data_IF_438908133319
#
_entry.id   IF_438908133319
#
_cell.length_a   1.000
_cell.length_b   1.000
_cell.length_c   1.000
_cell.angle_alpha   90.00
_cell.angle_beta   90.00
_cell.angle_gamma   90.00
#
_symmetry.space_group_name_H-M   'P 1'
#
loop_
_entity.id
_entity.type
_entity.pdbx_description
1 polymer ?
#
# COMPACT_ATOMS: atom_id res chain seq x y z
N UNK A 1 2.50 2.34 -31.11
CA UNK A 1 1.17 2.09 -30.82
C UNK A 1 0.30 3.19 -29.77
N UNK A 2 -0.35 4.15 -30.73
CA UNK A 2 -0.56 5.46 -29.97
C UNK A 2 -1.92 5.06 -28.96
N UNK A 3 -2.93 4.44 -30.10
CA UNK A 3 -4.12 3.53 -29.60
C UNK A 3 -3.96 2.68 -28.68
N UNK A 4 -2.88 1.68 -28.26
CA UNK A 4 -3.28 1.12 -27.26
C UNK A 4 -3.24 1.42 -25.64
N UNK A 5 -2.95 2.79 -25.54
CA UNK A 5 -2.25 3.81 -24.27
C UNK A 5 -4.23 4.36 -23.78
N UNK A 6 -4.58 4.77 -24.46
CA UNK A 6 -5.56 4.96 -23.93
C UNK A 6 -7.16 4.05 -23.80
N UNK A 7 -6.81 3.08 -24.75
CA UNK A 7 -7.93 1.71 -24.50
C UNK A 7 -7.59 0.77 -23.12
N UNK A 8 -5.97 0.80 -23.24
CA UNK A 8 -5.41 0.14 -22.36
C UNK A 8 -6.64 0.24 -20.68
N UNK A 9 -6.51 1.06 -20.09
CA UNK A 9 -7.44 1.62 -18.83
C UNK A 9 -9.04 1.11 -18.95
N UNK A 10 -9.62 1.58 -20.20
CA UNK A 10 -11.04 1.54 -20.46
C UNK A 10 -11.19 -0.55 -20.06
N UNK A 11 -10.13 -1.19 -20.64
CA UNK A 11 -10.08 -2.77 -20.75
C UNK A 11 -9.59 -3.67 -19.08
N UNK A 12 -8.71 -2.62 -18.14
CA UNK A 12 -8.51 -2.76 -16.88
C UNK A 12 -9.65 -2.68 -16.24
N UNK A 13 -10.31 -1.60 -16.53
CA UNK A 13 -11.62 -1.18 -15.48
C UNK A 13 -12.88 -2.13 -15.85
N UNK A 14 -12.76 -2.78 -17.09
CA UNK A 14 -13.83 -4.08 -17.54
C UNK A 14 -13.24 -5.47 -16.60
N UNK A 15 -12.15 -5.73 -15.96
CA UNK A 15 -11.59 -6.76 -15.60
C UNK A 15 -13.03 -6.92 -14.12
N UNK A 16 -13.07 -6.59 -13.72
CA UNK A 16 -13.62 -6.40 -11.98
C UNK A 16 -15.18 -6.44 -12.32
N UNK A 17 -15.83 -5.67 -13.07
CA UNK A 17 -17.07 -5.76 -13.86
C UNK A 17 -17.06 -6.93 -14.80
N UNK A 18 -16.32 -7.50 -15.28
CA UNK A 18 -16.62 -9.26 -16.03
C UNK A 18 -16.87 -10.11 -14.93
N UNK A 19 -15.73 -10.55 -14.21
CA UNK A 19 -15.84 -10.74 -12.63
C UNK A 19 -17.40 -10.89 -12.00
N UNK A 20 -17.63 -9.17 -11.83
CA UNK A 20 -18.68 -9.28 -10.82
C UNK A 20 -20.38 -9.68 -11.64
N UNK A 21 -20.25 -10.48 -12.88
CA UNK A 21 -21.15 -10.94 -13.63
C UNK A 21 -21.60 -12.54 -13.20
N UNK A 22 -19.88 -12.63 -12.68
CA UNK A 22 -20.42 -14.00 -12.10
C UNK A 22 -20.91 -14.31 -11.14
N UNK A 23 -21.72 -15.31 -10.30
CA UNK A 23 -22.40 -15.40 -8.73
C UNK A 23 -21.25 -15.73 -8.44
N UNK A 24 -20.23 -15.92 -8.23
CA UNK A 24 -18.88 -16.07 -7.35
C UNK A 24 -18.61 -14.60 -6.70
N UNK A 25 -19.71 -13.78 -7.26
CA UNK A 25 -18.48 -12.67 -6.40
C UNK A 25 -19.63 -11.56 -6.29
N UNK A 26 -19.65 -10.43 -4.80
CA UNK A 26 -20.39 -9.40 -4.86
C UNK A 26 -19.83 -7.88 -4.86
N UNK A 27 -20.54 -7.07 -5.57
CA UNK A 27 -19.33 -5.60 -5.68
C UNK A 27 -19.85 -5.27 -4.56
N UNK A 28 -18.29 -4.68 -3.96
CA UNK A 28 -18.65 -4.25 -2.40
C UNK A 28 -18.26 -2.57 -2.67
N UNK A 29 -17.02 -2.11 -3.65
CA UNK A 29 -16.83 -0.83 -3.83
C UNK A 29 -17.38 -0.44 -5.53
N UNK A 30 -17.39 0.50 -5.70
CA UNK A 30 -17.45 1.57 -7.29
C UNK A 30 -16.80 2.65 -6.99
N UNK A 31 -15.67 3.10 -8.36
CA UNK A 31 -15.00 4.18 -8.36
C UNK A 31 -15.99 5.37 -8.64
N UNK A 32 -15.48 6.88 -8.81
CA UNK A 32 -16.62 7.42 -9.02
C UNK A 32 -17.62 7.91 -10.61
N UNK A 33 -16.66 6.83 -11.60
CA UNK A 33 -17.45 6.72 -12.67
C UNK A 33 -18.26 5.36 -12.74
N UNK A 34 -18.41 4.54 -11.72
CA UNK A 34 -19.34 3.96 -11.43
C UNK A 34 -18.96 2.32 -12.13
N UNK A 35 -17.65 2.08 -12.04
CA UNK A 35 -16.83 0.78 -12.30
C UNK A 35 -16.63 0.02 -11.09
N UNK A 36 -16.86 -1.21 -10.93
CA UNK A 36 -16.36 -2.17 -9.81
C UNK A 36 -14.97 -2.00 -9.13
N UNK A 37 -14.50 -1.94 -8.24
CA UNK A 37 -13.03 -1.44 -7.85
C UNK A 37 -12.93 -2.42 -6.90
N UNK A 38 -13.79 -3.16 -6.15
CA UNK A 38 -12.96 -4.24 -4.94
C UNK A 38 -14.85 -4.95 -5.34
N UNK A 39 -14.42 -6.35 -5.26
CA UNK A 39 -15.24 -7.82 -4.89
C UNK A 39 -15.07 -8.55 -3.66
N UNK A 40 -16.07 -8.75 -3.63
CA UNK A 40 -15.95 -9.86 -2.58
C UNK A 40 -16.11 -11.62 -2.59
N UNK A 41 -15.60 -12.09 -2.44
CA UNK A 41 -16.42 -13.79 -2.69
C UNK A 41 -17.68 -14.10 -1.78
N UNK A 42 -18.43 -14.64 -2.55
CA UNK A 42 -19.31 -15.05 -1.56
C UNK A 42 -19.76 -16.09 -0.72
N UNK A 43 -18.26 -16.50 -1.25
CA UNK A 43 -18.49 -18.20 -0.03
C UNK A 43 -17.28 -17.97 0.93
N UNK A 44 -16.24 -17.24 0.44
CA UNK A 44 -15.30 -16.45 1.80
C UNK A 44 -15.07 -15.10 1.75
N UNK A 45 -14.18 -14.77 2.91
CA UNK A 45 -13.87 -13.34 2.85
C UNK A 45 -13.17 -12.33 2.00
N UNK A 46 -12.59 -13.79 1.45
CA UNK A 46 -11.84 -13.07 -0.04
C UNK A 46 -12.21 -11.95 -0.72
N UNK A 47 -11.42 -10.94 -1.10
CA UNK A 47 -11.75 -9.53 -1.82
C UNK A 47 -10.41 -9.95 -3.23
N UNK A 48 -11.04 -9.44 -4.51
CA UNK A 48 -10.24 -9.24 -5.65
C UNK A 48 -10.35 -7.43 -5.42
N UNK A 49 -9.48 -6.93 -5.83
CA UNK A 49 -9.80 -5.04 -6.11
C UNK A 49 -8.33 -4.62 -6.70
N UNK A 50 -8.54 -3.47 -7.13
CA UNK A 50 -7.15 -2.30 -7.86
C UNK A 50 -7.02 -2.04 -6.11
N UNK A 51 -5.41 -1.72 -6.31
CA UNK A 51 -4.99 -1.13 -5.58
C UNK A 51 -4.28 -0.21 -5.71
N UNK A 52 -4.73 0.83 -5.42
CA UNK A 52 -4.05 2.39 -5.83
C UNK A 52 -4.37 2.59 -7.57
N UNK A 53 -4.17 1.89 -8.13
CA UNK A 53 -3.83 2.41 -9.92
C UNK A 53 -4.73 0.90 -10.17
N UNK A 54 -5.50 1.35 -11.58
CA UNK A 54 -6.09 0.20 -12.60
C UNK A 54 -4.90 -0.83 -13.22
N UNK A 55 -3.65 -0.42 -12.29
CA UNK A 55 -2.42 -1.09 -13.44
C UNK A 55 -2.36 -2.34 -12.55
N UNK A 56 -2.58 -1.98 -10.78
CA UNK A 56 -2.37 -3.31 -9.57
C UNK A 56 -3.38 -3.87 -9.58
N UNK A 57 -3.45 -5.11 -9.38
CA UNK A 57 -4.58 -5.95 -8.53
C UNK A 57 -4.32 -7.01 -7.33
N UNK A 58 -4.69 -6.61 -6.51
CA UNK A 58 -4.72 -7.18 -5.25
C UNK A 58 -5.99 -8.46 -4.66
N UNK A 59 -5.49 -9.32 -4.32
CA UNK A 59 -5.73 -10.34 -3.52
C UNK A 59 -5.44 -10.40 -2.47
N UNK A 60 -7.16 -10.00 -1.44
CA UNK A 60 -7.02 -10.10 -0.02
C UNK A 60 -7.29 -11.42 0.40
N UNK A 61 -6.92 -12.29 1.04
CA UNK A 61 -7.36 -13.70 1.35
C UNK A 61 -7.81 -13.55 2.82
N UNK A 62 -8.96 -14.40 3.08
CA UNK A 62 -9.55 -15.11 4.77
C UNK A 62 -8.28 -15.09 5.30
N UNK A 63 -8.14 -15.71 6.37
CA UNK A 63 -7.84 -15.87 7.76
C UNK A 63 -7.86 -17.45 6.94
N UNK A 64 -6.37 -18.07 6.64
CA UNK A 64 -6.60 -19.33 6.56
C UNK A 64 -5.22 -20.22 7.80
N UNK A 65 -5.86 -21.74 7.93
CA UNK A 65 -4.53 -22.36 8.68
C UNK A 65 -3.22 -22.76 7.92
N UNK A 66 -3.21 -22.71 6.69
CA UNK A 66 -2.60 -23.64 5.54
C UNK A 66 -2.39 -22.65 4.46
N UNK A 67 -1.34 -22.61 4.02
CA UNK A 67 -0.57 -21.61 2.74
C UNK A 67 -1.00 -22.42 1.56
N UNK A 68 -1.31 -24.06 1.29
CA UNK A 68 -2.11 -24.20 0.53
C UNK A 68 -3.30 -24.01 -0.07
N UNK A 69 -4.22 -23.52 1.10
CA UNK A 69 -5.55 -23.33 1.15
C UNK A 69 -5.67 -22.02 -0.21
N UNK A 70 -4.34 -20.80 0.71
CA UNK A 70 -4.08 -20.15 -0.33
C UNK A 70 -4.07 -20.27 -1.68
N UNK A 71 -2.80 -20.75 -1.66
CA UNK A 71 -2.79 -21.21 -3.35
C UNK A 71 -3.63 -21.76 -3.94
N UNK A 72 -5.00 -22.27 -3.77
CA UNK A 72 -5.82 -22.92 -4.44
C UNK A 72 -6.72 -22.55 -4.52
N UNK A 73 -6.96 -21.33 -3.59
CA UNK A 73 -7.94 -20.02 -4.46
C UNK A 73 -7.27 -18.98 -5.10
N UNK A 74 -6.08 -18.78 -4.96
CA UNK A 74 -4.92 -17.92 -5.99
C UNK A 74 -4.91 -18.83 -7.46
N UNK A 75 -4.64 -20.10 -7.28
CA UNK A 75 -4.80 -20.08 -9.00
C UNK A 75 -6.23 -20.33 -9.89
N UNK A 76 -7.07 -20.51 -8.46
CA UNK A 76 -9.20 -20.56 -9.32
C UNK A 76 -9.39 -19.18 -9.60
N UNK A 77 -8.72 -17.96 -8.93
CA UNK A 77 -8.77 -16.91 -9.14
C UNK A 77 -8.01 -16.04 -10.35
N UNK A 78 -6.90 -16.61 -10.28
CA UNK A 78 -6.02 -16.00 -11.88
C UNK A 78 -6.46 -17.23 -12.92
N UNK A 79 -6.97 -18.21 -13.04
CA UNK A 79 -7.40 -18.88 -14.08
C UNK A 79 -8.47 -18.01 -14.91
N UNK A 80 -9.50 -17.99 -14.02
CA UNK A 80 -10.43 -16.94 -14.32
C UNK A 80 -10.44 -15.81 -15.00
N UNK A 81 -9.04 -14.80 -14.53
CA UNK A 81 -8.89 -13.68 -14.61
C UNK A 81 -8.00 -13.37 -16.16
N UNK A 82 -6.54 -14.68 -16.05
CA UNK A 82 -6.30 -14.72 -16.74
C UNK A 82 -7.13 -15.15 -18.58
N UNK A 83 -7.87 -15.93 -18.50
CA UNK A 83 -8.77 -16.26 -19.26
C UNK A 83 -9.23 -15.00 -20.07
N UNK A 84 -9.72 -14.20 -19.27
CA UNK A 84 -10.12 -12.72 -19.53
C UNK A 84 -9.47 -11.83 -20.54
N UNK A 85 -8.11 -12.00 -19.29
CA UNK A 85 -6.95 -10.70 -20.16
C UNK A 85 -6.48 -11.31 -21.32
N UNK A 86 -6.37 -12.22 -21.28
CA UNK A 86 -5.91 -13.18 -22.67
C UNK A 86 -6.44 -12.72 -23.96
N UNK A 87 -7.78 -12.70 -23.80
CA UNK A 87 -8.69 -12.09 -24.82
C UNK A 87 -8.62 -10.60 -25.16
N UNK A 88 -7.74 -10.16 -24.76
CA UNK A 88 -7.43 -8.44 -24.74
C UNK A 88 -6.01 -8.62 -24.96
N UNK A 89 -5.65 -9.86 -24.89
CA UNK A 89 -3.62 -9.27 -25.11
C UNK A 89 -2.91 -9.14 -23.94
N UNK A 90 -3.57 -8.69 -22.72
CA UNK A 90 -2.86 -8.89 -21.79
C UNK A 90 -3.00 -9.52 -20.76
N UNK A 91 -2.45 -9.95 -19.63
CA UNK A 91 -1.36 -10.75 -18.72
C UNK A 91 -1.45 -10.14 -17.34
N UNK A 92 -1.54 -10.94 -16.27
CA UNK A 92 -1.25 -10.21 -15.07
C UNK A 92 0.26 -11.36 -14.71
N UNK A 93 1.18 -10.02 -13.66
CA UNK A 93 2.88 -10.51 -13.98
C UNK A 93 3.32 -10.36 -12.36
N UNK A 94 3.47 -11.47 -11.42
CA UNK A 94 4.13 -11.21 -10.17
C UNK A 94 5.45 -10.22 -10.09
N UNK A 95 5.43 -9.09 -9.89
CA UNK A 95 6.63 -7.88 -10.04
C UNK A 95 6.37 -7.13 -8.80
N UNK A 96 7.54 -6.90 -7.97
CA UNK A 96 7.16 -5.67 -6.96
C UNK A 96 7.10 -4.54 -7.36
N UNK A 97 7.64 -4.54 -8.80
CA UNK A 97 7.55 -3.12 -9.57
C UNK A 97 7.03 -3.24 -11.34
N UNK A 98 5.98 -2.36 -11.59
CA UNK A 98 5.40 -2.31 -12.77
C UNK A 98 6.21 -2.24 -13.92
N UNK A 99 6.56 -3.38 -14.62
CA UNK A 99 7.76 -3.31 -15.38
C UNK A 99 7.61 -2.28 -17.07
N UNK A 100 6.35 -1.82 -17.18
CA UNK A 100 5.75 -0.70 -18.05
C UNK A 100 5.35 0.55 -17.45
N UNK A 101 5.88 1.11 -15.88
CA UNK A 101 5.28 1.76 -15.18
C UNK A 101 5.70 3.35 -16.44
N UNK A 102 6.36 3.18 -16.97
CA UNK A 102 7.17 4.46 -17.73
C UNK A 102 5.79 4.94 -18.55
N UNK A 103 5.35 3.95 -19.25
CA UNK A 103 4.17 4.08 -20.56
C UNK A 103 2.72 4.02 -19.82
N UNK A 104 2.46 3.92 -18.62
CA UNK A 104 1.37 4.21 -18.10
C UNK A 104 1.43 5.70 -17.61
N UNK A 105 0.03 6.14 -17.19
CA UNK A 105 0.29 7.62 -16.42
C UNK A 105 -0.03 7.54 -15.15
N UNK A 106 -0.26 6.25 -14.56
CA UNK A 106 -0.19 5.88 -12.88
C UNK A 106 -1.13 6.68 -12.57
N UNK A 107 -2.39 6.95 -12.92
CA UNK A 107 -3.09 7.48 -12.34
C UNK A 107 -3.60 6.98 -11.47
N UNK A 108 -4.37 7.72 -10.15
CA UNK A 108 -5.13 6.59 -8.76
C UNK A 108 -6.68 5.96 -9.75
N UNK A 109 -7.13 5.00 -8.89
CA UNK A 109 -7.91 4.65 -9.26
C UNK A 109 -9.24 5.87 -8.83
N UNK A 110 -10.06 6.35 -9.29
CA UNK A 110 -11.16 6.94 -9.01
C UNK A 110 -11.86 7.19 -7.57
N UNK A 111 -11.15 7.14 -6.87
CA UNK A 111 -11.37 6.66 -5.56
C UNK A 111 -11.21 7.74 -4.70
N UNK A 112 -11.52 7.90 -3.34
CA UNK A 112 -11.10 9.47 -2.81
C UNK A 112 -9.64 8.65 -1.88
N UNK A 113 -9.81 7.41 -1.09
CA UNK A 113 -8.46 7.53 -0.91
C UNK A 113 -7.15 7.14 -1.23
N UNK A 114 -7.33 6.73 -2.22
CA UNK A 114 -5.86 6.57 -3.44
C UNK A 114 -5.87 8.04 -4.17
N UNK A 115 -6.76 8.53 -4.03
CA UNK A 115 -6.47 9.99 -5.22
C UNK A 115 -5.74 10.82 -3.92
N UNK A 116 -6.41 10.74 -2.57
CA UNK A 116 -5.91 11.57 -1.84
C UNK A 116 -4.31 11.02 -1.13
N UNK A 117 -3.94 9.30 -1.54
CA UNK A 117 -2.65 9.36 -1.09
C UNK A 117 -1.47 9.38 -2.15
N UNK A 118 -2.09 9.85 -3.42
CA UNK A 118 -1.14 10.34 -4.42
C UNK A 118 -0.63 11.80 -4.12
N UNK A 119 -1.89 12.39 -3.91
CA UNK A 119 -2.02 14.04 -3.47
C UNK A 119 -0.70 13.88 -2.47
N UNK A 120 -1.31 13.08 -1.25
CA UNK A 120 -0.14 13.44 0.09
C UNK A 120 1.16 13.29 -0.65
N UNK A 121 1.56 12.34 -1.45
CA UNK A 121 3.04 11.44 -2.06
C UNK A 121 3.18 12.72 -2.43
N UNK A 122 2.97 13.57 -3.44
CA UNK A 122 3.12 14.68 -4.23
C UNK A 122 3.28 16.13 -3.62
N UNK A 123 3.01 15.90 -2.26
CA UNK A 123 4.03 16.85 -1.51
C UNK A 123 5.37 17.29 -1.61
N UNK A 124 5.84 16.21 -1.64
CA UNK A 124 7.55 15.89 -1.65
C UNK A 124 7.85 16.47 -2.83
N UNK A 125 7.05 16.96 -3.63
CA UNK A 125 7.55 18.11 -5.12
C UNK A 125 7.66 19.14 -4.65
N UNK A 126 7.21 19.71 -3.17
CA UNK A 126 7.14 20.69 -2.64
C UNK A 126 8.59 20.92 -1.49
N UNK A 127 8.92 20.12 -1.43
CA UNK A 127 9.88 20.05 -0.64
C UNK A 127 11.18 19.93 -1.20
N UNK A 128 12.20 20.77 -0.59
CA UNK A 128 14.03 21.01 -1.13
C UNK A 128 14.39 20.10 -0.87
N UNK A 129 14.50 18.28 -0.42
CA UNK A 129 15.12 17.64 -0.22
C UNK A 129 15.61 16.74 -1.07
N UNK A 130 16.99 16.33 -0.68
CA UNK A 130 17.87 15.54 -1.51
C UNK A 130 17.28 13.97 -1.95
N UNK A 131 17.28 13.72 -0.63
CA UNK A 131 16.97 12.09 -0.34
C UNK A 131 15.62 11.96 -0.97
N UNK A 132 14.92 12.59 -1.49
CA UNK A 132 13.42 12.70 -1.95
C UNK A 132 13.91 12.02 -3.01
N UNK A 133 12.88 10.65 -3.65
CA UNK A 133 13.35 10.61 -5.27
C UNK A 133 12.06 11.51 -5.49
N UNK A 134 12.02 11.33 -7.48
CA UNK A 134 10.86 12.32 -7.63
C UNK A 134 10.09 11.53 -8.74
N UNK A 135 9.33 10.40 -8.04
CA UNK A 135 8.29 9.38 -8.43
C UNK A 135 7.31 9.81 -7.39
N UNK A 136 6.42 10.90 -7.56
CA UNK A 136 5.49 10.72 -6.43
C UNK A 136 4.20 9.51 -6.19
N UNK A 137 4.12 9.25 -7.48
CA UNK A 137 2.98 8.17 -8.12
C UNK A 137 3.68 7.22 -7.81
N UNK A 138 4.54 6.52 -7.11
CA UNK A 138 4.67 5.65 -6.88
C UNK A 138 3.82 4.21 -6.64
N UNK A 139 3.31 4.81 -5.96
CA UNK A 139 2.04 3.61 -5.06
C UNK A 139 1.33 3.58 -5.74
N UNK A 140 1.35 3.57 -7.46
CA UNK A 140 0.53 3.80 -8.53
C UNK A 140 1.08 1.91 -9.42
N UNK A 141 2.42 1.65 -8.85
CA UNK A 141 3.38 0.97 -9.99
C UNK A 141 4.01 -0.48 -9.03
N UNK A 142 4.17 0.16 -7.47
CA UNK A 142 4.99 -1.23 -6.90
C UNK A 142 3.78 -1.93 -6.47
N UNK A 143 4.45 -3.45 -6.19
CA UNK A 143 3.15 -4.31 -5.46
C UNK A 143 4.33 -5.06 -4.61
N UNK A 144 3.50 -5.58 -3.72
CA UNK A 144 4.14 -6.11 -2.33
C UNK A 144 3.67 -7.87 -1.69
N UNK A 145 4.12 -8.79 -1.84
CA UNK A 145 3.30 -9.47 -0.38
C UNK A 145 3.33 -9.23 0.79
N UNK A 146 2.05 -8.93 1.15
CA UNK A 146 1.86 -8.92 2.77
C UNK A 146 1.40 -10.42 3.33
N UNK A 147 1.74 -10.50 4.46
CA UNK A 147 1.34 -11.62 5.42
C UNK A 147 1.12 -11.11 6.60
N UNK A 148 -0.24 -11.37 7.53
CA UNK A 148 -0.27 -11.34 8.63
C UNK A 148 -0.82 -12.71 9.41
N UNK A 149 0.70 -12.39 10.26
CA UNK A 149 0.12 -13.70 11.61
C UNK A 149 -0.43 -13.05 12.78
N UNK A 150 -1.33 -13.96 13.50
CA UNK A 150 -2.26 -13.62 14.73
C UNK A 150 -1.08 -13.99 15.90
N UNK A 151 -1.08 -12.77 16.22
CA UNK A 151 0.07 -12.81 18.02
C UNK A 151 -0.79 -12.53 18.75
N UNK A 152 -0.44 -12.99 20.21
CA UNK A 152 -0.83 -12.78 21.57
C UNK A 152 0.08 -11.45 22.30
N UNK A 153 -0.70 -10.68 23.32
CA UNK A 153 0.45 -9.73 23.62
C UNK A 153 1.61 -10.22 24.47
N UNK A 154 1.92 -11.47 24.76
CA UNK A 154 3.12 -12.15 24.93
C UNK A 154 4.01 -12.33 24.50
N UNK A 155 3.65 -12.40 22.99
CA UNK A 155 4.56 -12.92 22.10
C UNK A 155 5.29 -11.91 21.35
N UNK A 156 4.39 -11.02 20.56
CA UNK A 156 3.89 -9.97 19.25
C UNK A 156 5.62 -9.25 19.39
N UNK A 157 6.33 -8.68 20.15
CA UNK A 157 7.29 -8.20 20.46
C UNK A 157 8.16 -8.82 19.82
N UNK A 158 8.43 -10.53 20.46
CA UNK A 158 9.39 -11.64 19.88
C UNK A 158 9.16 -11.70 18.27
N UNK A 159 7.68 -11.80 17.97
CA UNK A 159 7.63 -11.80 16.41
C UNK A 159 8.09 -10.68 15.68
N UNK A 160 8.07 -9.41 15.86
CA UNK A 160 9.02 -8.05 15.55
C UNK A 160 10.20 -8.21 15.53
N UNK A 161 10.74 -8.52 16.44
CA UNK A 161 12.62 -8.21 16.63
C UNK A 161 12.49 -9.85 15.39
N UNK A 162 12.18 -10.64 15.83
CA UNK A 162 12.87 -11.83 14.86
C UNK A 162 12.49 -11.73 13.61
N UNK A 163 11.51 -11.15 12.74
CA UNK A 163 11.27 -10.79 11.83
C UNK A 163 11.78 -9.38 10.81
N UNK A 164 12.77 -8.62 12.21
CA UNK A 164 13.24 -7.77 11.81
C UNK A 164 14.94 -7.62 11.73
N UNK A 165 14.93 -9.11 12.26
CA UNK A 165 16.56 -9.31 12.34
C UNK A 165 16.70 -9.81 11.16
N UNK A 166 15.76 -10.98 10.24
CA UNK A 166 15.82 -11.55 9.07
C UNK A 166 15.84 -10.84 8.23
N UNK A 167 15.45 -9.43 8.36
CA UNK A 167 14.84 -8.45 7.10
C UNK A 167 16.30 -8.62 5.77
N UNK A 168 17.08 -8.25 6.14
CA UNK A 168 18.44 -8.37 4.83
C UNK A 168 18.12 -9.84 4.15
N UNK A 169 17.61 -11.41 4.92
CA UNK A 169 17.44 -12.37 4.45
C UNK A 169 16.24 -11.96 3.44
N UNK A 170 15.39 -11.58 3.79
CA UNK A 170 13.65 -11.64 2.97
C UNK A 170 14.09 -10.58 2.18
N UNK A 171 14.53 -9.49 2.29
CA UNK A 171 15.24 -8.57 1.11
C UNK A 171 15.97 -9.61 -0.24
N UNK A 172 16.44 -10.41 0.04
CA UNK A 172 17.61 -10.83 -0.96
C UNK A 172 16.54 -11.74 -1.46
N UNK A 173 16.12 -12.44 -0.84
CA UNK A 173 15.16 -13.86 -1.05
C UNK A 173 14.13 -13.29 -2.00
N UNK A 174 13.40 -12.66 -1.94
CA UNK A 174 12.04 -12.25 -2.13
C UNK A 174 12.41 -10.42 -3.15
N UNK A 175 13.61 -10.18 -3.52
CA UNK A 175 14.15 -9.52 -4.63
C UNK A 175 13.40 -9.19 -6.09
N UNK A 176 12.34 -8.57 -6.28
CA UNK A 176 12.02 -8.87 -7.45
C UNK A 176 11.60 -7.15 -8.51
N UNK A 177 12.02 -6.19 -7.88
CA UNK A 177 11.45 -4.85 -7.65
C UNK A 177 12.81 -4.11 -8.94
N UNK A 178 13.54 -4.35 -9.72
CA UNK A 178 14.61 -3.37 -10.36
C UNK A 178 13.97 -2.72 -11.19
N UNK A 179 14.63 -1.45 -11.10
CA UNK A 179 14.28 -0.40 -11.66
C UNK A 179 15.35 -0.14 -12.96
N UNK A 180 15.08 0.14 -14.29
CA UNK A 180 15.76 0.43 -15.25
C UNK A 180 16.27 2.31 -15.24
N UNK A 181 16.54 2.78 -13.98
CA UNK A 181 16.99 3.65 -13.85
C UNK A 181 18.61 4.09 -13.44
N UNK A 182 19.18 5.22 -13.97
CA UNK A 182 21.14 4.67 -14.29
C UNK A 182 21.65 5.10 -12.19
N UNK A 183 20.37 5.77 -11.55
CA UNK A 183 20.96 5.83 -10.20
C UNK A 183 20.42 4.85 -9.14
N UNK A 184 19.46 3.96 -10.03
CA UNK A 184 18.97 3.15 -8.88
C UNK A 184 19.21 1.37 -8.88
N UNK A 185 20.83 0.85 -9.28
CA UNK A 185 20.81 -0.46 -9.86
C UNK A 185 20.79 -1.39 -8.18
N UNK A 186 19.47 -1.54 -8.52
CA UNK A 186 18.76 -2.53 -7.07
C UNK A 186 17.80 -3.54 -7.28
N UNK A 187 17.75 -4.52 -7.09
CA UNK A 187 16.45 -5.27 -7.12
C UNK A 187 15.61 -5.19 -6.63
N UNK A 188 15.74 -4.36 -4.90
CA UNK A 188 14.93 -4.06 -4.33
C UNK A 188 14.52 -2.65 -4.12
N UNK A 189 14.23 -2.07 -5.56
CA UNK A 189 13.96 -0.50 -5.69
C UNK A 189 12.47 -0.08 -4.66
N UNK A 190 11.70 -1.27 -4.83
CA UNK A 190 10.16 -1.04 -3.53
C UNK A 190 10.93 -0.33 -2.70
N UNK A 191 11.39 -0.87 -1.70
CA UNK A 191 12.10 -0.48 -0.54
C UNK A 191 12.36 1.11 -0.78
N UNK A 192 13.39 1.56 -1.58
CA UNK A 192 14.05 3.26 -1.77
C UNK A 192 12.47 3.74 -1.97
N UNK A 193 11.47 2.95 -2.80
CA UNK A 193 10.92 4.27 -3.02
C UNK A 193 9.91 4.63 -2.02
N UNK A 194 9.87 3.88 -0.84
CA UNK A 194 9.20 3.86 0.37
C UNK A 194 10.13 5.03 1.34
N UNK A 195 11.11 4.25 1.44
CA UNK A 195 12.20 5.14 2.37
C UNK A 195 12.33 6.86 1.90
N UNK A 196 13.04 6.91 0.48
CA UNK A 196 12.85 8.38 -0.02
C UNK A 196 11.35 9.01 -0.61
N UNK A 197 10.61 8.53 0.04
CA UNK A 197 9.39 9.54 -0.15
C UNK A 197 8.77 10.16 1.35
N UNK A 198 7.54 10.50 0.75
CA UNK A 198 6.82 11.44 1.92
C UNK A 198 6.17 10.69 3.45
N UNK A 199 6.63 8.70 3.01
CA UNK A 199 6.53 8.42 4.36
C UNK A 199 7.59 8.16 5.13
N UNK A 200 8.94 8.42 4.21
CA UNK A 200 9.90 8.08 4.86
C UNK A 200 10.90 9.35 5.03
N UNK A 201 10.04 10.62 5.40
CA UNK A 201 10.91 11.82 5.92
C UNK A 201 10.76 11.51 7.58
N UNK A 202 9.95 10.90 8.13
CA UNK A 202 10.50 10.59 9.66
C UNK A 202 11.00 9.06 9.39
N UNK A 203 12.49 8.88 9.75
CA UNK A 203 13.36 7.67 9.80
C UNK A 203 12.79 6.72 10.23
N UNK A 204 11.82 6.65 11.32
CA UNK A 204 11.28 6.25 12.66
C UNK A 204 10.10 5.11 11.19
N UNK A 205 9.24 6.07 10.68
CA UNK A 205 7.85 5.48 9.94
C UNK A 205 7.92 4.66 9.10
N UNK A 206 9.11 4.24 8.26
CA UNK A 206 9.19 3.21 7.51
C UNK A 206 11.01 2.11 7.66
N UNK A 207 10.93 1.43 7.00
CA UNK A 207 11.91 0.30 7.15
C UNK A 207 11.46 -0.49 8.25
N UNK A 208 13.31 -0.45 8.94
CA UNK A 208 13.46 -1.73 10.17
C UNK A 208 13.59 -0.92 10.98
N UNK A 209 13.11 -1.51 12.37
CA UNK A 209 13.30 -0.52 13.91
C UNK A 209 15.40 -0.84 14.03
N UNK A 210 15.75 0.38 14.57
CA UNK A 210 17.19 -0.18 15.00
C UNK A 210 17.83 -0.82 16.09
N UNK A 211 16.80 -1.49 16.94
CA UNK A 211 17.03 -2.43 17.92
C UNK A 211 15.81 -3.32 18.23
N UNK A 212 16.17 -4.09 18.93
CA UNK A 212 14.74 -4.93 19.60
C UNK A 212 14.38 -4.26 20.46
N UNK A 213 12.90 -4.53 20.08
CA UNK A 213 12.15 -4.35 21.60
C UNK A 213 12.19 -5.11 22.81
N UNK A 214 12.53 -4.72 24.15
CA UNK A 214 12.72 -5.60 25.11
C UNK A 214 11.45 -5.27 26.17
N UNK A 215 11.04 -4.52 26.00
CA UNK A 215 9.45 -4.19 26.82
C UNK A 215 7.90 -3.19 25.76
N UNK A 216 7.01 -3.47 26.23
CA UNK A 216 6.27 -2.57 25.63
C UNK A 216 6.24 -1.42 25.72
N UNK A 217 6.57 -0.44 26.16
CA UNK A 217 6.91 0.39 26.77
C UNK A 217 8.24 1.14 25.45
N UNK A 218 9.25 0.41 25.52
CA UNK A 218 10.18 0.77 24.30
C UNK A 218 9.40 0.24 22.91
N UNK A 219 8.41 0.10 22.46
CA UNK A 219 7.50 -0.19 21.19
C UNK A 219 7.34 0.58 20.98
N UNK A 220 6.00 1.34 22.08
CA UNK A 220 5.09 2.57 21.95
C UNK A 220 6.14 3.95 21.94
N UNK A 221 6.46 3.78 22.59
CA UNK A 221 8.23 5.34 22.66
C UNK A 221 8.01 5.16 20.97
N UNK A 222 8.97 3.78 20.55
CA UNK A 222 9.52 3.96 19.18
C UNK A 222 8.19 4.20 18.53
N UNK A 223 7.00 3.73 18.64
CA UNK A 223 5.38 3.83 17.45
C UNK A 223 5.30 5.67 17.63
N UNK A 224 5.71 5.97 18.85
CA UNK A 224 5.20 7.68 19.16
C UNK A 224 6.01 8.42 18.37
N UNK A 225 6.95 7.96 17.92
CA UNK A 225 7.92 8.78 16.58
C UNK A 225 7.41 8.84 15.08
N UNK A 226 6.45 7.26 14.95
CA UNK A 226 5.86 7.39 13.54
C UNK A 226 4.93 8.68 13.44
N UNK A 227 4.94 8.74 11.82
CA UNK A 227 4.34 9.71 11.81
C UNK A 227 2.19 10.06 11.75
N UNK A 228 1.69 10.51 12.02
CA UNK A 228 0.62 11.47 11.89
C UNK A 228 0.61 12.64 10.54
N UNK A 229 -0.38 12.04 9.50
CA UNK A 229 -0.86 12.69 8.10
C UNK A 229 -1.43 12.83 7.46
N UNK A 230 -2.63 12.29 8.63
CA UNK A 230 -4.09 12.49 7.93
C UNK A 230 -4.92 12.88 8.91
N UNK A 231 -6.02 13.64 9.04
CA UNK A 231 -7.33 14.17 9.83
C UNK A 231 -8.51 13.50 9.42
N UNK A 232 -9.78 13.47 10.14
CA UNK A 232 -10.99 13.63 9.47
C UNK A 232 -11.51 14.60 10.32
N UNK A 233 -12.23 15.45 9.28
CA UNK A 233 -13.12 16.61 9.46
C UNK A 233 -14.36 16.71 9.17
N UNK A 234 -15.67 16.75 9.83
CA UNK A 234 -16.68 16.84 8.97
C UNK A 234 -16.92 15.46 8.04
N UNK A 235 -16.27 14.46 8.46
CA UNK A 235 -16.27 13.16 7.90
C UNK A 235 -15.38 13.37 5.73
N UNK A 236 -14.98 14.50 6.01
CA UNK A 236 -13.46 14.44 5.17
C UNK A 236 -12.75 14.38 5.71
N UNK A 237 -11.53 13.18 4.70
CA UNK A 237 -10.14 13.22 4.99
C UNK A 237 -9.15 14.32 4.51
N UNK A 238 -8.40 14.32 5.53
CA UNK A 238 -7.41 15.31 5.47
C UNK A 238 -6.18 15.27 5.30
N UNK A 239 -5.41 16.07 4.43
CA UNK A 239 -3.74 15.12 4.61
C UNK A 239 -2.90 16.59 4.67
N UNK A 240 -1.57 15.97 5.04
CA UNK A 240 -0.57 17.16 5.89
C UNK A 240 0.83 16.50 5.61
N UNK A 241 1.41 17.55 5.91
CA UNK A 241 2.95 17.04 6.02
C UNK A 241 3.11 15.90 7.24
N UNK A 242 3.81 15.18 7.37
CA UNK A 242 3.60 14.36 8.32
C UNK A 242 4.49 14.87 10.21
N UNK A 243 4.11 14.66 10.46
CA UNK A 243 4.31 15.12 11.88
C UNK A 243 4.58 13.50 13.11
N UNK A 244 5.61 13.95 13.51
CA UNK A 244 5.28 12.92 14.54
C UNK A 244 4.40 12.88 15.59
N UNK A 245 4.10 11.35 16.24
CA UNK A 245 3.01 11.41 16.95
C UNK A 245 3.36 11.91 18.01
N UNK A 246 4.39 11.64 18.91
CA UNK A 246 4.81 12.29 20.07
C UNK A 246 4.42 14.00 20.22
N UNK A 247 4.66 14.76 19.24
CA UNK A 247 5.03 15.80 18.82
C UNK A 247 3.42 16.67 18.36
N UNK A 248 2.33 15.64 17.79
CA UNK A 248 1.34 16.16 16.97
C UNK A 248 0.12 16.90 18.10
N UNK A 249 0.10 16.55 19.47
CA UNK A 249 -0.80 17.61 20.22
C UNK A 249 -0.20 18.96 20.32
N UNK A 250 0.64 19.05 20.25
CA UNK A 250 1.76 20.09 20.47
C UNK A 250 1.66 21.56 19.54
N UNK A 251 1.06 20.96 18.36
CA UNK A 251 0.86 22.36 17.30
C UNK A 251 -0.61 23.00 17.63
N UNK A 252 -0.51 24.17 17.82
CA UNK A 252 -1.42 24.94 17.71
C UNK A 252 -2.50 24.97 16.84
N UNK A 253 -1.82 24.68 15.36
CA UNK A 253 -2.62 24.90 13.82
C UNK A 253 -1.38 23.65 13.12
N UNK A 254 -2.52 23.20 11.83
CA UNK A 254 -1.92 22.20 11.06
C UNK A 254 -2.31 22.71 9.97
N UNK A 255 -1.08 22.95 8.87
CA UNK A 255 -1.55 23.55 7.18
C UNK A 255 -1.73 22.12 6.72
N UNK A 256 -3.34 22.18 6.71
CA UNK A 256 -3.92 20.28 6.05
C UNK A 256 -4.37 21.04 4.40
N UNK A 257 -4.88 19.73 3.75
CA UNK A 257 -5.09 20.09 2.32
C UNK A 257 -6.25 18.72 2.03
N UNK A 258 -7.33 19.58 1.47
CA UNK A 258 -8.22 18.67 0.59
C UNK A 258 -8.26 17.93 -0.03
N UNK A 259 -8.93 16.98 -0.74
CA UNK A 259 -8.73 16.22 -1.76
C UNK A 259 -8.53 17.06 -3.04
N UNK A 260 -9.11 18.20 -2.78
CA UNK A 260 -9.12 18.80 -4.34
C UNK A 260 -7.93 19.68 -4.72
N UNK A 261 -7.11 19.74 -3.42
CA UNK A 261 -5.64 20.57 -3.17
C UNK A 261 -5.70 21.91 -2.49
N UNK A 262 -7.14 21.90 -1.80
CA UNK A 262 -7.79 23.09 -1.11
C UNK A 262 -7.04 23.26 -0.17
N UNK A 263 -6.17 24.71 0.71
CA UNK A 263 -5.73 24.45 1.66
C UNK A 263 -6.64 25.15 2.68
N UNK A 264 -6.62 24.18 3.91
CA UNK A 264 -7.28 24.44 5.32
C UNK A 264 -6.33 24.66 6.35
N UNK A 265 -6.84 24.98 7.49
CA UNK A 265 -6.12 24.95 9.16
C UNK A 265 -7.03 24.20 9.83
N UNK A 266 -6.17 23.18 10.35
CA UNK A 266 -6.80 22.71 11.19
C UNK A 266 -6.26 22.60 12.73
N UNK A 267 -7.03 22.28 13.73
CA UNK A 267 -6.37 22.00 15.21
C UNK A 267 -5.85 20.41 14.97
N UNK A 268 -4.60 20.35 15.89
CA UNK A 268 -4.89 18.56 16.29
C UNK A 268 -5.93 18.29 17.27
N UNK A 269 -6.35 17.12 17.14
CA UNK A 269 -7.01 16.41 18.18
C UNK A 269 -6.51 14.69 18.43
N UNK A 270 -7.12 14.46 20.08
CA UNK A 270 -6.52 13.15 20.23
C UNK A 270 -7.38 12.19 18.94
N UNK A 271 -8.43 12.18 18.76
CA UNK A 271 -9.17 11.26 17.57
C UNK A 271 -8.22 11.13 16.06
N UNK A 272 -7.46 11.77 15.89
CA UNK A 272 -6.65 12.15 14.97
C UNK A 272 -5.94 10.63 15.09
N UNK A 273 -5.26 10.68 16.13
CA UNK A 273 -4.85 8.84 16.23
C UNK A 273 -5.25 7.97 16.16
N UNK A 274 -6.69 7.70 15.58
CA UNK A 274 -6.96 6.34 14.86
C UNK A 274 -7.04 6.27 13.40
N UNK A 275 -6.34 7.57 13.03
CA UNK A 275 -5.41 7.23 11.65
C UNK A 275 -4.32 7.38 11.63
N UNK A 276 -3.64 7.07 12.75
CA UNK A 276 -2.08 6.70 12.99
C UNK A 276 -1.41 5.17 12.70
N UNK A 277 -0.87 5.36 11.70
CA UNK A 277 0.25 4.14 10.84
C UNK A 277 1.24 4.16 10.84
N UNK A 278 2.11 3.48 10.68
CA UNK A 278 3.88 2.88 10.75
C UNK A 278 3.49 2.67 9.27
N UNK A 279 4.70 2.85 8.29
CA UNK A 279 4.92 1.67 7.57
C UNK A 279 6.28 1.13 7.40
N UNK A 280 6.73 0.89 8.49
CA UNK A 280 7.34 -0.18 9.21
C UNK A 280 7.70 -1.50 8.45
N UNK A 281 8.35 -2.06 7.96
CA UNK A 281 8.14 -3.79 7.45
C UNK A 281 7.69 -4.59 8.37
N UNK A 282 7.74 -4.51 9.66
CA UNK A 282 7.33 -5.46 10.70
C UNK A 282 6.38 -4.67 11.59
N UNK A 283 4.86 -4.63 11.64
CA UNK A 283 4.12 -3.49 12.14
C UNK A 283 2.70 -4.34 12.99
N UNK A 284 2.69 -4.03 14.03
CA UNK A 284 1.33 -4.36 14.71
C UNK A 284 0.29 -3.35 14.37
N UNK A 285 -0.96 -4.81 13.43
CA UNK A 285 -2.24 -3.86 13.16
C UNK A 285 -3.07 -4.06 14.43
N UNK A 286 -3.91 -2.78 14.27
CA UNK A 286 -4.94 -2.94 15.26
C UNK A 286 -6.14 -4.13 15.21
N UNK A 287 -5.89 -5.38 14.48
CA UNK A 287 -6.35 -6.23 14.48
C UNK A 287 -6.13 -7.54 15.01
N UNK A 288 -4.81 -7.27 16.18
CA UNK A 288 -4.22 -8.37 17.01
C UNK A 288 -3.27 -9.47 15.52
N UNK A 289 -2.30 -8.89 14.58
CA UNK A 289 -1.67 -9.33 13.97
C UNK A 289 -0.52 -8.83 13.69
N UNK A 290 0.89 -9.42 13.56
CA UNK A 290 1.64 -8.62 12.70
C UNK A 290 1.64 -8.88 11.35
N UNK A 291 1.70 -7.46 10.69
CA UNK A 291 1.75 -7.43 9.64
C UNK A 291 3.20 -7.79 8.74
N UNK A 292 3.67 -8.12 7.80
CA UNK A 292 5.13 -8.35 7.07
C UNK A 292 4.62 -8.03 5.28
N UNK A 293 5.41 -6.52 5.21
CA UNK A 293 5.01 -5.81 4.15
C UNK A 293 6.05 -5.70 3.13
N UNK A 294 7.22 -5.90 3.93
CA UNK A 294 8.78 -5.58 3.02
C UNK A 294 9.15 -6.31 1.38
N UNK A 295 8.23 -7.58 1.50
CA UNK A 295 8.51 -8.94 0.19
C UNK A 295 7.89 -8.15 -1.06
N UNK A 296 8.82 -7.97 -2.04
CA UNK A 296 8.46 -8.09 -3.64
C UNK A 296 7.02 -8.93 -3.72
N UNK A 297 5.96 -8.69 -4.76
CA UNK A 297 5.61 -9.60 -5.83
C UNK A 297 6.59 -10.39 -6.14
N UNK A 298 6.38 -11.81 -6.44
CA UNK A 298 6.83 -13.06 -6.84
C UNK A 298 6.18 -13.22 -8.51
N UNK A 299 6.86 -13.77 -9.35
CA UNK A 299 6.82 -14.40 -10.40
C UNK A 299 5.44 -15.89 -10.07
N UNK A 300 4.59 -16.00 -10.87
CA UNK A 300 3.82 -17.19 -10.46
C UNK A 300 4.42 -18.59 -11.12
#
# INVERSE_FOLDING_TARGET
>A
DVESRGLGDVYKRQLLKQLSKSSAFIVERYDSDHYPIQLKSRTTEDRILFEVSYNTLEFAFEKCRKIQDVEVRFNKYMETIQKFLRKHHHEIQGCGLHPFWYENDNSPVKYPRYEMLINYLSLSEKLDEEQLHHFPKYGSFICGNQVQLDVSRDNYLEVINVFNQIEAAKAYLFANSSLAIQDLDTKISRDIFWENSMHGILAENVGVNPYDFTTEEDFFDYLNKTAIFTAVRNGETLYFYPIAADSYLNYGEIKAYRLNGEQVIIKPKEEDFQSHRSYQYQDLTTRGTVEFRSTCTQPQ
#
